data_IF_150062844280
#
_entry.id   IF_150062844280
#
_cell.length_a   1.000
_cell.length_b   1.000
_cell.length_c   1.000
_cell.angle_alpha   90.00
_cell.angle_beta   90.00
_cell.angle_gamma   90.00
#
_symmetry.space_group_name_H-M   'P 1'
#
loop_
_entity.id
_entity.type
_entity.pdbx_description
1 polymer ?
#
# COMPACT_ATOMS: atom_id res chain seq x y z
N UNK A 1 7.99 -7.04 -34.06
CA UNK A 1 7.08 -6.53 -32.65
C UNK A 1 8.17 -5.51 -31.94
N UNK A 2 8.24 -3.88 -32.02
CA UNK A 2 8.93 -3.43 -31.47
C UNK A 2 8.48 -3.18 -29.63
N UNK A 3 9.07 -3.80 -28.33
CA UNK A 3 8.77 -3.66 -27.50
C UNK A 3 8.67 -2.13 -27.07
N UNK A 4 7.24 -1.70 -26.28
CA UNK A 4 7.45 -0.23 -25.90
C UNK A 4 8.41 -0.48 -24.72
N UNK A 5 9.02 0.57 -24.59
CA UNK A 5 10.12 0.69 -23.59
C UNK A 5 9.42 1.06 -22.00
N UNK A 6 8.36 1.78 -22.34
CA UNK A 6 7.24 2.81 -21.52
C UNK A 6 6.37 1.98 -20.66
N UNK A 7 6.40 0.52 -21.54
CA UNK A 7 5.39 -0.03 -20.63
C UNK A 7 5.43 -0.72 -19.53
N UNK A 8 6.49 -0.78 -19.10
CA UNK A 8 6.91 -1.35 -17.88
C UNK A 8 7.39 -0.18 -16.89
N UNK A 9 7.23 1.06 -17.44
CA UNK A 9 7.60 2.34 -16.71
C UNK A 9 6.16 2.58 -15.48
N UNK A 10 6.84 3.08 -14.37
CA UNK A 10 5.89 3.24 -13.23
C UNK A 10 6.55 4.70 -12.44
N UNK A 11 5.80 5.56 -11.73
CA UNK A 11 6.17 6.77 -10.58
C UNK A 11 5.75 6.16 -9.37
N UNK A 12 6.70 6.48 -8.31
CA UNK A 12 6.08 6.56 -6.91
C UNK A 12 5.71 7.89 -6.54
N UNK A 13 4.82 8.22 -5.89
CA UNK A 13 4.83 9.80 -5.18
C UNK A 13 4.18 9.65 -3.71
N UNK A 14 4.93 10.61 -3.41
CA UNK A 14 4.49 10.53 -1.53
C UNK A 14 3.85 11.79 -1.02
N UNK A 15 2.65 11.89 -0.07
CA UNK A 15 1.92 12.58 0.21
C UNK A 15 1.06 13.58 -0.64
N UNK A 16 0.63 12.74 -1.76
CA UNK A 16 -0.52 13.27 -2.47
C UNK A 16 -1.66 11.88 -2.67
N UNK A 17 -2.72 12.32 -2.45
CA UNK A 17 -4.04 11.62 -2.07
C UNK A 17 -4.40 11.60 -3.27
N UNK A 18 -4.33 9.92 -3.51
CA UNK A 18 -5.21 9.61 -5.04
C UNK A 18 -6.66 10.02 -4.88
N UNK A 19 -7.52 10.00 -6.09
CA UNK A 19 -9.14 9.91 -6.04
C UNK A 19 -9.60 8.66 -5.61
N UNK A 20 -10.55 8.85 -3.87
CA UNK A 20 -11.05 8.16 -3.49
C UNK A 20 -11.94 6.83 -4.85
N UNK A 21 -12.26 6.95 -6.16
CA UNK A 21 -12.44 6.12 -6.88
C UNK A 21 -11.63 5.65 -7.31
N UNK A 22 -10.21 5.99 -7.60
CA UNK A 22 -9.17 5.03 -8.04
C UNK A 22 -8.79 4.33 -7.12
N UNK A 23 -9.08 4.67 -5.91
CA UNK A 23 -8.62 3.77 -4.49
C UNK A 23 -9.61 2.82 -4.63
N UNK A 24 -10.67 2.46 -5.02
CA UNK A 24 -12.17 1.82 -4.34
C UNK A 24 -11.33 0.79 -5.50
N UNK A 25 -10.92 1.36 -6.87
CA UNK A 25 -10.97 0.22 -8.01
C UNK A 25 -9.82 -0.46 -7.83
N UNK A 26 -8.77 -0.26 -7.29
CA UNK A 26 -7.91 -0.93 -7.10
C UNK A 26 -8.18 -1.92 -5.76
N UNK A 27 -8.65 -1.86 -4.87
CA UNK A 27 -9.34 -2.61 -3.65
C UNK A 27 -10.02 -3.62 -4.65
N UNK A 28 -10.91 -3.49 -5.12
CA UNK A 28 -11.65 -4.53 -6.20
C UNK A 28 -11.03 -5.30 -6.68
N UNK A 29 -9.94 -4.74 -8.01
CA UNK A 29 -9.02 -5.40 -8.38
C UNK A 29 -7.97 -6.30 -7.24
N UNK A 30 -7.79 -6.09 -6.29
CA UNK A 30 -6.75 -7.18 -5.42
C UNK A 30 -8.11 -8.02 -4.69
N UNK A 31 -9.41 -8.07 -4.93
CA UNK A 31 -10.48 -8.53 -3.88
C UNK A 31 -10.98 -8.41 -2.83
N UNK A 32 -10.64 -6.97 -2.20
CA UNK A 32 -10.82 -6.36 -0.91
C UNK A 32 -11.87 -5.86 -0.96
N UNK A 33 -13.31 -6.35 -1.35
CA UNK A 33 -14.69 -5.76 -1.45
C UNK A 33 -15.06 -5.87 -3.50
N UNK A 34 -16.24 -5.68 -2.83
CA UNK A 34 -17.26 -4.91 -4.27
C UNK A 34 -17.10 -3.68 -4.30
N UNK A 35 -17.22 -3.46 -5.82
CA UNK A 35 -17.42 -1.65 -6.21
C UNK A 35 -18.06 -0.96 -4.89
N UNK A 36 -19.61 -1.33 -4.32
CA UNK A 36 -20.45 -0.82 -3.67
C UNK A 36 -20.19 -1.28 -2.11
N UNK A 37 -19.23 -1.74 -1.44
CA UNK A 37 -18.51 -1.84 -0.14
C UNK A 37 -17.80 -0.72 0.23
N UNK A 38 -17.08 0.72 -0.84
CA UNK A 38 -17.21 1.86 0.03
C UNK A 38 -17.53 2.76 -0.45
N UNK A 39 -17.65 3.90 0.59
CA UNK A 39 -18.08 5.02 -0.53
C UNK A 39 -17.30 6.12 -0.58
N UNK A 40 -17.47 6.62 -1.65
CA UNK A 40 -16.15 7.47 -1.80
C UNK A 40 -15.94 8.54 -0.80
N UNK A 41 -16.92 9.28 0.19
CA UNK A 41 -16.53 10.16 1.12
C UNK A 41 -16.03 9.39 2.37
N UNK A 42 -16.03 8.50 2.33
CA UNK A 42 -15.03 7.15 3.15
C UNK A 42 -14.25 7.13 3.23
N UNK A 43 -13.84 6.77 1.70
CA UNK A 43 -12.42 6.67 1.25
C UNK A 43 -11.60 7.67 1.51
N UNK A 44 -12.53 8.95 0.62
CA UNK A 44 -11.94 9.94 0.98
C UNK A 44 -11.09 10.83 2.08
N UNK A 45 -11.79 10.69 3.01
CA UNK A 45 -11.80 10.68 4.81
C UNK A 45 -10.49 10.09 5.40
N UNK A 46 -10.78 8.69 4.61
CA UNK A 46 -9.94 7.56 5.27
C UNK A 46 -8.32 8.02 4.69
N UNK A 47 -8.30 8.27 3.43
CA UNK A 47 -7.05 8.50 2.58
C UNK A 47 -6.29 10.04 3.22
N UNK A 48 -7.17 11.40 3.67
CA UNK A 48 -6.97 12.52 4.01
C UNK A 48 -6.32 12.34 5.70
N UNK A 49 -7.17 11.51 6.41
CA UNK A 49 -6.71 11.00 7.81
C UNK A 49 -5.51 10.33 7.94
N UNK A 50 -4.75 10.16 6.80
CA UNK A 50 -3.61 8.88 6.60
C UNK A 50 -2.46 9.79 7.27
N UNK A 51 -1.40 9.34 8.13
CA UNK A 51 -0.31 10.06 8.08
C UNK A 51 0.86 10.17 7.04
N UNK A 52 0.71 9.47 6.06
CA UNK A 52 1.52 9.25 4.83
C UNK A 52 0.78 7.97 3.84
N UNK A 53 0.64 8.87 2.82
CA UNK A 53 0.23 7.93 1.33
C UNK A 53 1.27 8.29 0.72
N UNK A 54 1.48 6.88 0.29
CA UNK A 54 2.46 6.75 -1.21
C UNK A 54 1.59 5.81 -2.00
N UNK A 55 1.73 6.26 -2.96
CA UNK A 55 0.90 5.47 -4.57
C UNK A 55 1.90 5.58 -5.53
N UNK A 56 1.67 4.37 -6.64
CA UNK A 56 2.75 4.37 -7.74
C UNK A 56 1.27 4.49 -8.45
N UNK A 57 1.70 4.96 -10.17
CA UNK A 57 0.98 5.27 -11.43
C UNK A 57 1.75 4.69 -11.93
N UNK A 58 1.07 4.23 -13.48
CA UNK A 58 1.74 4.12 -14.78
C UNK A 58 2.14 5.26 -15.64
N UNK A 59 2.53 5.00 -16.86
CA UNK A 59 3.07 5.94 -17.47
C UNK A 59 1.65 6.77 -18.37
N UNK A 60 0.62 6.35 -18.04
CA UNK A 60 -0.74 6.86 -18.58
C UNK A 60 -1.35 8.34 -16.94
N UNK A 61 -0.94 7.63 -15.77
CA UNK A 61 -1.47 8.40 -15.03
C UNK A 61 -2.55 7.39 -14.08
N UNK A 62 -2.53 6.08 -14.48
CA UNK A 62 -3.22 5.22 -14.23
C UNK A 62 -3.01 4.58 -12.67
N UNK A 63 -3.70 4.59 -11.02
CA UNK A 63 -3.21 4.02 -10.11
C UNK A 63 -3.21 2.53 -9.99
N UNK A 64 -2.05 2.38 -10.10
CA UNK A 64 -1.32 0.81 -10.03
C UNK A 64 -0.94 0.32 -8.73
N UNK A 65 -0.25 1.26 -7.93
CA UNK A 65 -0.37 0.74 -6.53
C UNK A 65 -0.60 1.62 -5.49
N UNK A 66 -0.79 1.27 -3.61
CA UNK A 66 -1.52 1.97 -2.69
C UNK A 66 -0.24 1.08 -1.74
N UNK A 67 0.12 2.32 -0.88
CA UNK A 67 0.68 2.09 0.48
C UNK A 67 -0.12 3.40 1.71
N UNK A 68 -0.22 3.31 2.97
CA UNK A 68 -0.98 3.84 3.69
C UNK A 68 -0.29 3.18 5.14
N UNK A 69 0.32 4.46 5.42
CA UNK A 69 1.36 4.02 6.90
C UNK A 69 0.86 5.33 7.91
N UNK A 70 0.82 4.54 9.34
CA UNK A 70 0.11 5.66 10.28
C UNK A 70 1.39 5.92 11.26
N UNK A 71 1.48 6.71 11.69
CA UNK A 71 2.35 6.83 13.42
C UNK A 71 2.78 7.61 13.93
N UNK A 72 3.91 8.01 15.24
CA UNK A 72 3.80 9.29 16.02
C UNK A 72 4.96 9.89 15.09
N UNK A 73 6.15 9.35 14.01
CA UNK A 73 6.77 9.85 13.62
C UNK A 73 7.93 9.99 14.42
N UNK A 74 8.43 9.10 15.68
CA UNK A 74 9.50 8.98 16.51
C UNK A 74 10.07 7.57 16.68
N UNK A 75 8.90 6.90 16.83
CA UNK A 75 8.87 5.99 17.36
C UNK A 75 8.18 4.29 16.74
N UNK A 76 7.16 4.85 16.34
CA UNK A 76 6.46 3.85 15.86
C UNK A 76 5.87 4.26 14.69
N UNK A 77 5.74 2.96 13.54
CA UNK A 77 4.92 2.86 12.33
C UNK A 77 4.39 1.70 12.23
N UNK A 78 3.06 1.95 11.86
CA UNK A 78 2.10 0.95 11.21
C UNK A 78 2.13 1.01 9.80
N UNK A 79 2.59 0.10 8.67
CA UNK A 79 2.10 0.06 7.88
C UNK A 79 0.87 -0.91 7.36
N UNK A 80 -0.37 0.10 7.45
CA UNK A 80 -1.35 -0.87 7.39
C UNK A 80 -1.94 -1.52 6.20
N UNK A 81 -1.47 -0.97 4.54
CA UNK A 81 -1.75 -1.75 3.92
C UNK A 81 -0.81 -1.27 2.67
N UNK A 82 -0.57 -2.41 1.71
CA UNK A 82 0.57 -2.26 0.80
C UNK A 82 -0.51 -2.82 -0.38
N UNK A 83 -0.61 -2.55 -1.41
CA UNK A 83 -1.33 -3.34 -2.64
C UNK A 83 -0.76 -2.60 -3.91
N UNK A 84 -1.02 -4.13 -4.90
CA UNK A 84 -0.48 -3.61 -6.23
C UNK A 84 -1.22 -3.92 -6.98
N UNK A 85 -1.77 -3.47 -8.12
CA UNK A 85 -2.53 -3.61 -9.67
C UNK A 85 -2.01 -5.22 -9.71
N UNK A 86 -2.75 -6.70 -10.04
CA UNK A 86 -2.56 -7.73 -9.85
C UNK A 86 -1.74 -7.48 -11.65
N UNK A 87 -2.34 -6.88 -12.57
CA UNK A 87 -1.36 -6.84 -14.02
C UNK A 87 -0.11 -5.72 -14.05
N UNK A 88 0.07 -5.80 -12.49
CA UNK A 88 1.75 -4.87 -12.30
C UNK A 88 2.40 -5.49 -11.58
N UNK A 89 1.47 -6.84 -10.56
CA UNK A 89 2.55 -7.19 -9.18
C UNK A 89 4.09 -7.63 -9.97
N UNK A 90 4.78 -8.81 -9.06
CA UNK A 90 6.25 -9.11 -9.91
C UNK A 90 6.63 -7.97 -10.87
N UNK A 91 6.28 -6.88 -10.63
CA UNK A 91 7.34 -5.99 -11.86
C UNK A 91 7.92 -4.77 -10.48
N UNK A 92 7.90 -5.15 -9.57
CA UNK A 92 9.13 -3.83 -8.47
C UNK A 92 8.08 -2.63 -7.92
N UNK A 93 6.89 -2.67 -8.44
CA UNK A 93 6.17 -1.36 -7.73
C UNK A 93 5.90 -1.48 -6.65
N UNK A 94 5.74 -2.58 -5.80
CA UNK A 94 5.64 -2.70 -4.01
C UNK A 94 6.82 -2.96 -3.65
N UNK A 95 8.15 -4.01 -4.37
CA UNK A 95 9.21 -3.30 -3.69
C UNK A 95 9.58 -1.69 -3.75
N UNK A 96 9.25 -0.82 -4.91
CA UNK A 96 9.57 0.27 -4.60
C UNK A 96 8.95 1.13 -3.85
N UNK A 97 7.67 1.12 -3.84
CA UNK A 97 6.33 1.70 -2.43
C UNK A 97 6.79 1.00 -0.79
N UNK A 98 7.37 0.06 -0.64
CA UNK A 98 8.08 -0.57 0.71
C UNK A 98 9.72 0.50 0.98
N UNK A 99 10.05 0.19 -0.25
CA UNK A 99 11.58 0.97 0.31
C UNK A 99 11.36 2.23 0.17
N UNK A 100 10.13 3.05 -0.27
CA UNK A 100 10.27 4.46 0.02
C UNK A 100 9.69 4.53 1.27
N UNK A 101 8.79 3.57 1.66
CA UNK A 101 8.03 3.63 3.34
C UNK A 101 9.23 3.32 3.99
N UNK A 102 10.21 2.57 4.15
CA UNK A 102 11.70 2.39 4.88
C UNK A 102 11.78 3.52 4.96
N UNK A 103 12.59 4.03 3.49
CA UNK A 103 13.26 6.05 3.88
C UNK A 103 12.70 6.35 4.61
N UNK A 104 11.56 6.49 4.31
CA UNK A 104 10.31 7.79 5.12
C UNK A 104 10.32 7.85 6.52
N UNK A 105 10.42 6.54 7.03
CA UNK A 105 10.36 5.69 8.39
C UNK A 105 11.78 5.43 8.99
N UNK A 106 12.73 5.76 8.66
CA UNK A 106 13.54 4.80 8.87
C UNK A 106 14.05 5.02 10.55
N UNK A 107 13.65 6.18 10.74
CA UNK A 107 14.00 6.65 12.81
C UNK A 107 12.87 5.62 13.21
N UNK A 108 12.12 5.12 13.30
CA UNK A 108 10.60 4.14 13.58
C UNK A 108 11.08 2.61 13.45
N UNK A 109 10.40 1.97 14.39
CA UNK A 109 10.24 0.42 14.40
C UNK A 109 8.93 0.63 13.43
N UNK A 110 8.66 -0.32 12.18
CA UNK A 110 7.99 -0.11 11.24
C UNK A 110 7.14 -2.01 11.56
N UNK A 111 6.09 -1.90 11.99
CA UNK A 111 4.71 -2.88 11.62
C UNK A 111 4.24 -2.92 10.58
N UNK A 112 4.06 -4.15 10.61
CA UNK A 112 3.12 -4.62 9.60
C UNK A 112 2.49 -6.12 10.02
N UNK A 113 1.34 -6.14 9.11
CA UNK A 113 0.29 -7.37 8.98
C UNK A 113 0.67 -7.78 7.73
N UNK A 114 0.51 -9.17 7.11
CA UNK A 114 0.26 -9.59 6.14
C UNK A 114 -0.12 -11.12 6.19
N UNK A 115 -0.79 -11.70 4.94
CA UNK A 115 -0.83 -12.98 5.37
C UNK A 115 0.01 -14.13 5.10
N UNK A 116 -0.50 -15.54 5.57
CA UNK A 116 0.85 -16.22 5.37
C UNK A 116 1.20 -16.60 4.48
N UNK A 117 2.44 -17.04 4.03
CA UNK A 117 2.80 -17.42 2.17
C UNK A 117 2.69 -15.71 1.93
N UNK A 118 3.17 -14.76 2.41
CA UNK A 118 3.40 -13.37 1.85
C UNK A 118 4.89 -13.11 2.23
N UNK A 119 5.30 -13.83 3.80
CA UNK A 119 5.95 -13.22 4.13
C UNK A 119 7.70 -13.03 3.78
N UNK A 120 7.78 -13.51 2.63
CA UNK A 120 9.21 -13.63 1.90
C UNK A 120 9.34 -12.08 0.95
N UNK A 121 8.38 -11.66 1.08
CA UNK A 121 8.15 -10.03 0.20
C UNK A 121 8.79 -8.92 1.12
N UNK A 122 8.28 -9.25 2.30
CA UNK A 122 8.93 -8.35 3.02
C UNK A 122 10.05 -8.54 4.08
N UNK A 123 10.51 -9.97 4.08
CA UNK A 123 11.73 -10.65 4.07
C UNK A 123 13.07 -9.82 3.47
N UNK A 124 12.65 -9.83 2.39
CA UNK A 124 13.28 -9.26 1.12
C UNK A 124 14.05 -7.68 1.41
N UNK A 125 12.54 -6.84 2.45
CA UNK A 125 12.95 -5.56 2.58
C UNK A 125 13.90 -5.63 3.98
N UNK A 126 13.85 -6.53 4.63
CA UNK A 126 15.04 -6.27 5.89
C UNK A 126 13.54 -6.45 7.17
N UNK A 127 12.35 -7.31 6.84
CA UNK A 127 11.46 -7.64 7.79
C UNK A 127 11.53 -8.70 8.26
N UNK A 128 11.02 -8.55 9.81
CA UNK A 128 11.23 -10.24 10.55
C UNK A 128 10.06 -10.49 10.89
N UNK A 129 9.84 -11.79 10.46
CA UNK A 129 8.57 -12.60 11.26
C UNK A 129 8.91 -12.47 12.90
N UNK A 130 7.15 -12.01 13.64
CA UNK A 130 7.39 -12.65 15.09
C UNK A 130 7.13 -13.43 15.81
N UNK A 131 7.56 -14.90 15.62
CA UNK A 131 6.72 -15.48 16.13
C UNK A 131 5.85 -15.83 17.04
N UNK A 132 6.45 -14.45 18.20
CA UNK A 132 5.57 -14.61 19.34
C UNK A 132 4.50 -14.05 19.76
N UNK A 133 4.24 -12.72 18.52
CA UNK A 133 3.16 -11.88 18.23
C UNK A 133 2.01 -12.49 17.67
N UNK A 134 0.50 -12.20 17.87
CA UNK A 134 -0.22 -12.61 17.04
C UNK A 134 -1.20 -11.18 16.21
N UNK A 135 -1.61 -10.87 15.77
CA UNK A 135 -2.56 -10.07 15.28
C UNK A 135 -3.81 -10.49 16.09
N UNK A 136 -4.63 -9.08 16.37
CA UNK A 136 -6.28 -8.89 17.12
C UNK A 136 -6.49 -8.28 16.42
N UNK A 137 -7.85 -7.79 16.15
CA UNK A 137 -8.92 -7.49 15.19
C UNK A 137 -9.87 -7.67 15.80
N UNK A 138 -11.15 -6.30 15.88
CA UNK A 138 -12.17 -6.39 16.80
C UNK A 138 -13.36 -5.46 15.12
N UNK A 139 -14.14 -6.04 14.91
CA UNK A 139 -15.00 -5.50 14.06
C UNK A 139 -15.23 -4.07 14.39
N UNK A 140 -15.80 -3.12 13.88
CA UNK A 140 -16.40 -2.25 13.69
C UNK A 140 -17.68 -2.43 14.46
N UNK A 141 -18.13 -1.76 15.49
CA UNK A 141 -19.11 -1.57 16.00
C UNK A 141 -20.14 -0.29 15.93
N UNK A 142 -21.34 -0.56 15.72
CA UNK A 142 -22.70 0.55 15.04
C UNK A 142 -22.66 1.51 16.81
#
# INVERSE_FOLDING_TARGET
MAVDPDRDAFGVAVGQVPAARDVIALYGAVGWGKADAYKDEEIQAALTNTMCVIHATDHDGALIGLARLFGDGVVHTSLAEIIVHPNWQRRGVGRAMLSKACELCAGTAIFIETFRGKESFFERCGFVAREHMVVMSRRPQA
#
